data_IF_076607424103
#
_entry.id   IF_076607424103
#
_cell.length_a   1.000
_cell.length_b   1.000
_cell.length_c   1.000
_cell.angle_alpha   90.00
_cell.angle_beta   90.00
_cell.angle_gamma   90.00
#
_symmetry.space_group_name_H-M   'P 1'
#
loop_
_entity.id
_entity.type
_entity.pdbx_description
1 polymer ?
#
# COMPACT_ATOMS: atom_id res chain seq x y z
N UNK A 1 4.36 -10.11 8.64
CA UNK A 1 3.48 -10.30 7.33
C UNK A 1 1.94 -11.15 8.19
N UNK A 2 0.95 -10.67 8.24
CA UNK A 2 -0.19 -11.94 8.88
C UNK A 2 -1.32 -11.60 7.72
N UNK A 3 -1.52 -12.49 7.12
CA UNK A 3 -2.99 -12.59 6.12
C UNK A 3 -4.22 -13.14 6.34
N UNK A 4 -5.20 -12.18 6.92
CA UNK A 4 -6.43 -13.16 7.86
C UNK A 4 -7.44 -12.35 6.68
N UNK A 5 -8.86 -13.70 6.61
CA UNK A 5 -9.92 -13.41 5.45
C UNK A 5 -10.50 -12.18 6.07
N UNK A 6 -11.04 -11.08 5.49
CA UNK A 6 -10.96 -11.16 4.02
C UNK A 6 -9.65 -10.68 3.84
N UNK A 7 -8.66 -11.01 3.59
CA UNK A 7 -7.35 -11.23 2.74
C UNK A 7 -6.41 -9.44 3.12
N UNK A 8 -6.53 -9.48 4.64
CA UNK A 8 -5.90 -8.16 4.97
C UNK A 8 -4.44 -8.30 5.04
N UNK A 9 -3.90 -7.47 4.14
CA UNK A 9 -2.09 -7.52 3.99
C UNK A 9 -1.43 -6.56 4.76
N UNK A 10 -1.32 -6.29 6.25
CA UNK A 10 -0.94 -5.47 7.24
C UNK A 10 0.95 -5.43 7.12
N UNK A 11 1.65 -4.48 5.92
CA UNK A 11 3.13 -4.28 6.26
C UNK A 11 3.07 -2.91 7.10
N UNK A 12 4.32 -3.21 8.16
CA UNK A 12 5.17 -2.46 8.35
C UNK A 12 6.24 -2.03 7.64
N UNK A 13 6.51 -0.79 6.89
CA UNK A 13 8.03 -0.56 6.10
C UNK A 13 8.61 0.48 6.20
N UNK A 14 8.47 1.08 7.52
CA UNK A 14 8.98 2.00 8.25
C UNK A 14 11.02 2.02 7.70
N UNK A 15 11.55 1.00 7.08
CA UNK A 15 12.86 1.02 6.91
C UNK A 15 12.90 1.69 5.51
N UNK A 16 12.33 1.31 4.52
CA UNK A 16 11.87 2.47 3.34
C UNK A 16 11.36 4.18 3.22
N UNK A 17 10.63 4.62 4.52
CA UNK A 17 10.65 6.11 4.83
C UNK A 17 10.59 6.38 6.24
N UNK A 18 12.21 6.75 6.34
CA UNK A 18 12.58 7.20 7.91
C UNK A 18 11.74 7.90 8.82
N UNK A 19 11.40 9.18 7.20
CA UNK A 19 10.55 10.35 7.82
C UNK A 19 9.47 10.09 8.33
N UNK A 20 8.49 8.68 8.25
CA UNK A 20 7.00 8.06 8.52
C UNK A 20 7.82 7.81 10.23
N UNK A 21 7.25 7.89 11.54
CA UNK A 21 6.92 7.22 12.75
C UNK A 21 6.17 6.20 12.46
N UNK A 22 4.98 6.10 12.03
CA UNK A 22 3.91 5.10 11.12
C UNK A 22 3.91 5.02 9.74
N UNK A 23 3.63 3.81 8.98
CA UNK A 23 3.26 3.24 8.03
C UNK A 23 2.50 2.19 7.77
N UNK A 24 1.04 1.92 7.52
CA UNK A 24 0.55 0.63 7.58
C UNK A 24 -0.33 0.73 5.92
N UNK A 25 0.21 -0.26 5.47
CA UNK A 25 -0.55 -0.18 3.95
C UNK A 25 -1.91 -1.19 4.78
N UNK A 26 -3.09 -1.54 3.70
CA UNK A 26 -3.96 -2.71 3.81
C UNK A 26 -4.61 -2.54 2.54
N UNK A 27 -4.77 -3.66 2.07
CA UNK A 27 -5.35 -4.68 1.09
C UNK A 27 -6.48 -5.31 1.40
N UNK A 28 -7.33 -5.33 0.44
CA UNK A 28 -8.74 -5.96 0.28
C UNK A 28 -9.04 -6.16 -0.54
N UNK A 29 -8.60 -8.24 -1.34
CA UNK A 29 -8.99 -8.47 -2.68
C UNK A 29 -10.30 -9.10 -2.61
N UNK A 30 -11.28 -8.91 -3.55
CA UNK A 30 -12.62 -9.65 -3.71
C UNK A 30 -12.42 -10.31 -4.18
N UNK A 31 -12.45 -11.89 -4.89
CA UNK A 31 -13.20 -13.00 -5.48
C UNK A 31 -14.16 -13.04 -6.44
N UNK A 32 -14.26 -12.49 -7.74
CA UNK A 32 -15.56 -11.87 -8.42
C UNK A 32 -15.31 -13.34 -9.55
N UNK A 33 -14.76 -14.19 -9.52
CA UNK A 33 -14.60 -15.12 -10.43
C UNK A 33 -12.89 -15.10 -11.59
N UNK A 34 -13.78 -14.93 -12.59
CA UNK A 34 -12.32 -13.97 -13.65
C UNK A 34 -11.72 -13.08 -13.41
N UNK A 35 -12.50 -12.36 -12.76
CA UNK A 35 -12.05 -10.71 -12.39
C UNK A 35 -11.64 -10.46 -10.95
N UNK A 36 -11.02 -10.05 -10.29
CA UNK A 36 -11.12 -9.67 -8.65
C UNK A 36 -11.17 -8.10 -8.74
N UNK A 37 -12.01 -7.67 -7.42
CA UNK A 37 -11.93 -6.31 -7.30
C UNK A 37 -10.61 -6.16 -5.88
N UNK A 38 -9.53 -5.32 -6.29
CA UNK A 38 -8.89 -4.66 -5.59
C UNK A 38 -9.30 -3.39 -4.84
N UNK A 39 -9.61 -3.27 -3.38
CA UNK A 39 -9.25 -2.12 -2.54
C UNK A 39 -7.96 -2.10 -1.79
N UNK A 40 -7.67 -0.68 -1.92
CA UNK A 40 -6.30 -0.75 -0.78
C UNK A 40 -6.49 0.95 -0.05
N UNK A 41 -5.66 1.17 0.72
CA UNK A 41 -5.67 1.89 1.94
C UNK A 41 -4.37 1.78 2.67
N UNK A 42 -3.94 3.21 2.76
CA UNK A 42 -2.55 3.20 3.45
C UNK A 42 -3.14 4.42 4.57
N UNK A 43 -2.15 4.35 5.88
CA UNK A 43 -2.56 5.00 6.72
C UNK A 43 -0.80 5.45 7.03
N UNK A 44 -0.90 6.66 7.61
CA UNK A 44 0.78 7.26 7.85
C UNK A 44 0.43 7.94 8.94
N UNK A 45 1.96 8.04 9.34
CA UNK A 45 1.96 9.47 10.46
C UNK A 45 3.27 9.79 10.19
N UNK A 46 3.41 10.88 9.53
CA UNK A 46 4.67 11.58 9.35
C UNK A 46 4.98 12.57 10.16
N UNK A 47 6.38 12.64 10.37
CA UNK A 47 6.87 13.84 11.28
C UNK A 47 6.51 15.20 10.90
N UNK A 48 6.40 15.86 11.71
CA UNK A 48 5.52 17.54 10.88
C UNK A 48 7.25 18.39 10.41
N UNK A 49 7.41 17.68 9.50
CA UNK A 49 8.72 18.53 8.56
C UNK A 49 7.95 18.43 6.84
N UNK A 50 8.86 18.99 6.45
CA UNK A 50 8.72 18.71 4.96
C UNK A 50 8.91 17.50 4.47
N UNK A 51 10.03 17.18 4.63
CA UNK A 51 10.49 15.69 4.40
C UNK A 51 9.79 14.35 4.89
N UNK A 52 8.81 14.88 5.76
CA UNK A 52 7.65 13.73 6.21
C UNK A 52 6.77 14.08 5.33
N UNK A 53 6.18 15.13 4.99
CA UNK A 53 5.40 15.40 3.68
C UNK A 53 5.79 14.81 2.32
N UNK A 54 7.41 14.84 1.89
CA UNK A 54 7.66 14.00 0.93
C UNK A 54 7.49 12.48 0.87
N UNK A 55 7.74 11.90 2.02
CA UNK A 55 7.93 10.54 2.45
C UNK A 55 6.32 10.14 2.17
N UNK A 56 5.31 10.42 2.50
CA UNK A 56 4.01 10.48 2.33
C UNK A 56 4.01 10.54 0.96
N UNK A 57 4.28 11.54 0.22
CA UNK A 57 4.23 11.48 -1.53
C UNK A 57 4.84 10.23 -1.88
N UNK A 58 6.09 10.19 -1.78
CA UNK A 58 6.59 8.91 -2.37
C UNK A 58 5.90 7.26 -1.96
N UNK A 59 5.60 7.10 -0.32
CA UNK A 59 5.10 5.90 -0.20
C UNK A 59 3.44 5.79 -1.18
N UNK A 60 2.92 7.07 -1.34
CA UNK A 60 1.49 7.05 -2.25
C UNK A 60 2.05 6.59 -3.89
N UNK A 61 3.03 7.15 -4.14
CA UNK A 61 3.55 7.09 -5.37
C UNK A 61 3.68 5.13 -5.92
N UNK A 62 4.60 4.71 -4.85
CA UNK A 62 5.11 3.43 -4.69
C UNK A 62 3.90 2.59 -4.97
N UNK A 63 2.99 2.67 -4.05
CA UNK A 63 2.04 2.25 -4.31
C UNK A 63 0.68 1.65 -5.10
N UNK A 64 0.74 3.30 -5.54
CA UNK A 64 0.32 2.98 -7.02
C UNK A 64 0.98 2.30 -8.27
N UNK A 65 2.26 2.67 -7.94
CA UNK A 65 3.16 2.21 -9.51
C UNK A 65 3.26 0.45 -9.23
N UNK A 66 3.45 -0.08 -8.20
CA UNK A 66 2.61 -1.42 -7.71
C UNK A 66 1.31 -2.13 -8.32
N UNK A 67 0.36 -1.21 -7.62
CA UNK A 67 -0.98 -1.63 -8.41
C UNK A 67 -1.26 -1.72 -9.97
N UNK A 68 -0.89 -0.67 -10.63
CA UNK A 68 -0.85 -0.62 -12.31
C UNK A 68 -0.07 -1.50 -12.44
N UNK A 69 1.48 -1.93 -11.60
CA UNK A 69 2.16 -3.24 -12.30
C UNK A 69 1.09 -4.50 -12.01
N UNK A 70 0.68 -4.71 -11.24
CA UNK A 70 -0.45 -5.65 -11.05
C UNK A 70 -1.43 -5.91 -11.82
N UNK A 71 -1.80 -4.55 -12.47
CA UNK A 71 -2.81 -4.76 -13.69
C UNK A 71 -2.31 -5.01 -14.73
N UNK A 72 -1.18 -4.97 -15.33
CA UNK A 72 -0.43 -4.82 -16.52
C UNK A 72 0.34 -6.32 -16.78
N UNK A 73 0.76 -6.96 -15.67
CA UNK A 73 0.82 -8.46 -15.56
C UNK A 73 -0.58 -9.30 -15.81
N UNK A 74 -1.82 -8.99 -15.40
CA UNK A 74 -2.89 -9.03 -15.70
C UNK A 74 -3.29 -9.35 -17.54
N UNK A 75 -2.75 -8.56 -18.19
CA UNK A 75 -3.46 -8.25 -19.46
C UNK A 75 -2.21 -8.96 -20.59
N UNK A 76 -1.31 -9.60 -19.63
CA UNK A 76 -0.54 -10.68 -20.59
C UNK A 76 -1.02 -12.18 -20.60
#
# INVERSE_FOLDING_TARGET
MAVEPPWRLCAEDLEGYPDLEFMQGTFVIRDDGPTCLVSWGLVFDPEPTEEGVVAVEQALATTAALLEGLDRERQR
#
